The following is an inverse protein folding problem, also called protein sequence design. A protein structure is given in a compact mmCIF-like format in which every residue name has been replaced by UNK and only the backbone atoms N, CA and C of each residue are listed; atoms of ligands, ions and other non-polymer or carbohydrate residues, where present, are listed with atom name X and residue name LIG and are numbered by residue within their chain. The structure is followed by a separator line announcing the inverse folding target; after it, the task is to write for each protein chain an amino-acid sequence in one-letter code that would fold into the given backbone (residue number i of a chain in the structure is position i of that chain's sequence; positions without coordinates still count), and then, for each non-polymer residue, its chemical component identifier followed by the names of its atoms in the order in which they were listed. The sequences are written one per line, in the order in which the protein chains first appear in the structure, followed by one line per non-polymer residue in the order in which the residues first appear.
data_IF_540468308453
#
_entry.id   IF_540468308453
#
_cell.length_a   1.000
_cell.length_b   1.000
_cell.length_c   1.000
_cell.angle_alpha   90.00
_cell.angle_beta   90.00
_cell.angle_gamma   90.00
#
_symmetry.space_group_name_H-M   'P 1'
#
loop_
_entity.id
_entity.type
_entity.pdbx_description
1 polymer ?
#
# COMPACT_ATOMS: atom_id res chain seq x y z
N UNK A 1 -33.84 -4.39 -13.52
CA UNK A 1 -32.55 -4.72 -15.13
C UNK A 1 -31.39 -4.96 -13.99
N UNK A 2 -30.32 -5.85 -14.31
CA UNK A 2 -29.38 -6.47 -13.24
C UNK A 2 -28.45 -4.91 -13.82
N UNK A 3 -27.87 -4.85 -12.24
CA UNK A 3 -26.99 -3.38 -12.33
C UNK A 3 -25.64 -4.19 -12.91
N UNK A 4 -24.62 -3.24 -13.93
CA UNK A 4 -23.63 -3.43 -14.01
C UNK A 4 -22.50 -3.08 -12.82
N UNK A 5 -21.10 -3.40 -12.50
CA UNK A 5 -20.16 -2.83 -11.95
C UNK A 5 -18.89 -2.81 -12.77
N UNK A 6 -18.25 -1.63 -12.36
CA UNK A 6 -17.33 -1.32 -13.17
C UNK A 6 -15.76 -0.89 -12.18
N UNK A 7 -15.20 -1.52 -11.84
CA UNK A 7 -13.60 -1.21 -11.60
C UNK A 7 -12.85 -0.65 -12.56
N UNK A 8 -12.64 0.76 -12.00
CA UNK A 8 -11.22 1.28 -12.54
C UNK A 8 -10.11 1.55 -11.96
N UNK A 9 -9.03 0.86 -12.81
CA UNK A 9 -7.55 1.11 -12.49
C UNK A 9 -6.93 1.16 -13.71
N UNK A 10 -6.47 2.10 -13.87
CA UNK A 10 -5.95 1.82 -15.39
C UNK A 10 -4.25 1.41 -15.42
N UNK A 11 -3.76 1.72 -14.14
CA UNK A 11 -2.02 1.40 -13.87
C UNK A 11 -2.01 0.72 -12.76
N UNK A 12 -1.49 -0.37 -13.27
CA UNK A 12 -1.35 -2.00 -12.54
C UNK A 12 0.06 -1.78 -12.29
N UNK A 13 1.22 -1.64 -11.50
CA UNK A 13 2.50 -1.86 -11.06
C UNK A 13 3.13 -2.53 -10.08
N UNK A 14 1.49 -3.67 -9.44
CA UNK A 14 2.58 -4.41 -7.96
C UNK A 14 2.31 -4.15 -6.89
N UNK A 15 1.81 -2.83 -6.60
CA UNK A 15 2.08 -2.20 -5.32
C UNK A 15 1.06 -2.81 -4.46
N UNK A 16 0.72 -1.65 -2.74
CA UNK A 16 -0.04 -2.28 -2.20
C UNK A 16 -1.45 -1.61 -2.28
N UNK A 17 -1.33 -0.96 -3.89
CA UNK A 17 -2.98 -0.36 -3.90
C UNK A 17 -3.56 -1.36 -4.77
N UNK A 18 -2.70 -2.27 -5.44
CA UNK A 18 -2.89 -3.60 -6.76
C UNK A 18 -3.64 -4.46 -5.64
N UNK A 19 -2.94 -5.40 -4.82
CA UNK A 19 -3.20 -6.17 -3.52
C UNK A 19 -4.82 -5.93 -3.25
N UNK A 20 -4.91 -4.52 -2.72
CA UNK A 20 -6.21 -4.61 -2.53
C UNK A 20 -7.24 -4.66 -3.59
N UNK A 21 -6.52 -4.08 -4.85
CA UNK A 21 -7.36 -4.57 -6.49
C UNK A 21 -7.82 -5.52 -6.23
N UNK A 22 -6.84 -6.47 -6.56
CA UNK A 22 -6.83 -8.24 -6.60
C UNK A 22 -8.36 -9.01 -5.80
N UNK A 23 -7.68 -8.47 -3.71
CA UNK A 23 -8.66 -9.08 -3.34
C UNK A 23 -10.35 -7.82 -3.06
N UNK A 24 -10.37 -6.96 -3.71
CA UNK A 24 -11.67 -6.79 -3.36
C UNK A 24 -12.14 -6.76 -4.91
N UNK A 25 -11.76 -7.03 -5.75
CA UNK A 25 -12.38 -7.38 -7.46
C UNK A 25 -12.57 -9.11 -7.38
N UNK A 26 -11.79 -9.81 -7.06
CA UNK A 26 -11.86 -11.26 -6.76
C UNK A 26 -13.10 -11.54 -5.64
N UNK A 27 -13.66 -10.41 -4.90
CA UNK A 27 -14.61 -11.25 -3.89
C UNK A 27 -15.71 -10.36 -4.63
N UNK A 28 -15.73 -9.27 -5.40
CA UNK A 28 -16.98 -8.74 -5.75
C UNK A 28 -17.48 -9.81 -6.86
N UNK A 29 -16.58 -10.40 -7.65
CA UNK A 29 -16.89 -11.17 -8.85
C UNK A 29 -17.51 -12.53 -8.12
N UNK A 30 -16.89 -12.98 -7.08
CA UNK A 30 -17.94 -14.00 -6.53
C UNK A 30 -19.44 -13.57 -6.36
N UNK A 31 -20.23 -11.98 -6.11
CA UNK A 31 -21.12 -11.78 -5.39
C UNK A 31 -21.62 -10.98 -6.74
N UNK A 32 -21.37 -10.45 -7.71
CA UNK A 32 -22.26 -10.05 -8.44
C UNK A 32 -21.73 -9.93 -9.91
N UNK A 33 -23.08 -10.66 -10.83
CA UNK A 33 -22.70 -11.21 -12.18
C UNK A 33 -22.35 -10.87 -13.17
N UNK A 34 -22.36 -9.41 -13.17
CA UNK A 34 -22.31 -8.49 -14.18
C UNK A 34 -21.29 -7.26 -13.73
N UNK A 35 -19.79 -7.74 -13.56
CA UNK A 35 -18.69 -6.94 -12.92
C UNK A 35 -17.88 -7.24 -14.25
N UNK A 36 -16.56 -5.88 -14.55
CA UNK A 36 -15.71 -5.53 -15.24
C UNK A 36 -14.65 -4.72 -14.46
N UNK A 37 -13.14 -5.04 -15.05
CA UNK A 37 -12.18 -4.10 -14.55
C UNK A 37 -11.93 -3.69 -15.81
N UNK A 38 -11.61 -2.60 -15.89
CA UNK A 38 -11.12 -1.11 -16.89
C UNK A 38 -9.34 -1.10 -16.28
N UNK A 39 -8.94 -1.23 -17.04
CA UNK A 39 -6.96 -1.39 -16.85
C UNK A 39 -6.48 -1.32 -18.19
N UNK A 40 -5.01 -0.38 -18.45
CA UNK A 40 -4.14 -0.15 -19.51
C UNK A 40 -3.68 -1.60 -20.25
N UNK A 41 -3.65 -2.63 -19.13
CA UNK A 41 -3.11 -4.09 -19.53
C UNK A 41 -3.65 -5.08 -18.77
N UNK A 42 -3.75 -6.28 -19.81
CA UNK A 42 -3.84 -7.25 -19.31
C UNK A 42 -3.20 -8.42 -18.48
N UNK A 43 -1.72 -8.16 -18.32
CA UNK A 43 -0.35 -8.72 -17.80
C UNK A 43 -0.54 -9.09 -16.62
N UNK A 44 -1.87 -8.77 -15.24
CA UNK A 44 -2.34 -9.03 -14.31
C UNK A 44 -3.79 -9.81 -14.48
N UNK A 45 -4.20 -10.50 -15.47
CA UNK A 45 -5.23 -11.59 -15.76
C UNK A 45 -5.21 -12.78 -14.91
N UNK A 46 -4.18 -13.09 -14.92
CA UNK A 46 -4.18 -14.27 -13.80
C UNK A 46 -4.00 -13.99 -12.52
N UNK A 47 -4.27 -12.70 -12.29
CA UNK A 47 -4.56 -12.75 -10.79
C UNK A 47 -6.19 -12.43 -10.56
N UNK A 48 -6.19 -12.17 -11.26
CA UNK A 48 -8.32 -12.59 -11.10
C UNK A 48 -8.98 -13.84 -11.82
N UNK A 49 -10.08 -14.09 -10.86
CA UNK A 49 -10.85 -15.45 -11.11
C UNK A 49 -11.70 -15.42 -12.44
N UNK A 50 -12.34 -14.72 -12.12
CA UNK A 50 -13.64 -14.77 -12.79
C UNK A 50 -13.74 -13.24 -13.92
N UNK A 51 -13.20 -12.63 -13.23
CA UNK A 51 -13.57 -11.02 -13.73
C UNK A 51 -13.34 -10.74 -15.14
N UNK A 52 -14.54 -9.56 -15.33
CA UNK A 52 -14.05 -9.47 -17.31
C UNK A 52 -13.12 -8.38 -17.53
N UNK A 53 -12.02 -8.60 -17.90
CA UNK A 53 -11.00 -7.64 -18.42
C UNK A 53 -11.48 -6.59 -19.30
N UNK A 54 -11.02 -5.58 -19.05
CA UNK A 54 -11.31 -4.99 -21.05
C UNK A 54 -10.09 -3.87 -20.74
N UNK A 55 -9.57 -3.83 -21.62
CA UNK A 55 -8.48 -2.47 -22.10
C UNK A 55 -8.71 -2.37 -23.65
N UNK A 56 -7.77 -0.98 -23.55
CA UNK A 56 -7.90 -0.67 -24.56
C UNK A 56 -7.55 -1.09 -25.81
N UNK A 57 -7.51 -0.79 -26.77
CA UNK A 57 -7.01 -2.09 -28.51
C UNK A 57 -5.51 -1.47 -28.47
N UNK A 58 -5.16 -0.64 -27.98
CA UNK A 58 -3.54 -0.19 -27.88
C UNK A 58 -2.92 -0.94 -27.01
N UNK A 59 -1.79 -1.07 -27.31
CA UNK A 59 -1.11 -1.84 -25.88
C UNK A 59 0.11 -0.27 -25.07
N UNK A 60 -0.48 -0.42 -23.98
CA UNK A 60 0.15 1.04 -23.32
C UNK A 60 0.59 0.51 -22.38
N UNK A 61 1.32 -0.80 -22.41
CA UNK A 61 2.36 -1.26 -20.95
C UNK A 61 3.78 0.00 -20.86
N UNK A 62 3.78 0.35 -21.83
CA UNK A 62 5.38 1.43 -22.41
C UNK A 62 4.80 2.76 -21.61
N UNK A 63 3.61 3.23 -21.76
CA UNK A 63 3.34 4.34 -21.45
C UNK A 63 2.79 4.67 -20.70
N UNK A 64 3.17 6.29 -19.98
CA UNK A 64 3.18 6.98 -18.74
C UNK A 64 1.72 6.88 -18.23
N UNK A 65 1.82 6.94 -17.05
CA UNK A 65 0.32 6.60 -16.50
C UNK A 65 -0.95 7.62 -17.20
N UNK A 66 -0.27 9.22 -17.20
CA UNK A 66 -1.47 10.09 -17.84
C UNK A 66 -2.01 9.40 -18.99
N UNK A 67 -1.23 8.83 -20.52
CA UNK A 67 -1.87 8.24 -21.24
C UNK A 67 -2.82 7.15 -20.93
N UNK A 68 -2.16 6.10 -20.11
CA UNK A 68 -3.17 4.89 -19.50
C UNK A 68 -4.58 5.84 -19.11
N UNK A 69 -4.47 6.62 -18.20
CA UNK A 69 -5.75 7.74 -17.71
C UNK A 69 -6.28 7.61 -18.65
N UNK A 70 -6.06 8.45 -19.95
CA UNK A 70 -7.00 8.83 -21.18
C UNK A 70 -7.51 7.71 -22.01
N UNK A 71 -7.09 6.52 -22.25
CA UNK A 71 -7.39 5.64 -23.26
C UNK A 71 -8.24 4.63 -22.06
N UNK A 72 -8.25 4.61 -21.05
CA UNK A 72 -9.33 3.72 -19.89
C UNK A 72 -10.17 4.76 -19.66
N UNK A 73 -10.31 6.03 -19.60
CA UNK A 73 -11.89 7.01 -19.55
C UNK A 73 -12.38 6.86 -20.45
N UNK A 74 -11.80 6.53 -22.19
CA UNK A 74 -12.19 6.43 -22.85
C UNK A 74 -12.90 5.07 -23.01
N UNK A 75 -12.41 4.12 -22.51
CA UNK A 75 -12.95 2.54 -22.68
C UNK A 75 -14.10 2.79 -21.68
N UNK A 76 -13.65 3.36 -20.71
CA UNK A 76 -15.29 4.35 -19.40
C UNK A 76 -16.31 4.78 -20.07
N UNK A 77 -16.20 5.38 -20.70
CA UNK A 77 -17.20 6.49 -21.79
C UNK A 77 -17.73 5.50 -22.21
N UNK A 78 -17.58 4.74 -23.44
CA UNK A 78 -18.19 3.76 -24.61
C UNK A 78 -19.41 2.97 -23.61
N UNK A 79 -18.50 2.71 -22.42
CA UNK A 79 -19.83 1.63 -21.39
C UNK A 79 -20.77 2.78 -21.33
N UNK A 80 -20.29 3.62 -20.77
CA UNK A 80 -21.57 4.47 -19.96
C UNK A 80 -22.45 5.03 -20.93
N UNK A 81 -22.00 5.59 -22.28
CA UNK A 81 -23.30 5.70 -23.80
C UNK A 81 -23.67 4.45 -23.84
N UNK A 82 -23.70 3.49 -23.55
CA UNK A 82 -23.89 2.07 -23.98
C UNK A 82 -25.30 1.63 -22.87
N UNK A 83 -24.95 1.61 -21.87
CA UNK A 83 -25.90 1.31 -20.74
C UNK A 83 -26.21 2.33 -19.16
N UNK A 84 -27.37 1.95 -19.22
CA UNK A 84 -28.10 2.45 -18.35
C UNK A 84 -27.50 1.41 -16.67
N UNK A 85 -27.55 2.34 -15.79
CA UNK A 85 -27.74 1.73 -14.06
C UNK A 85 -26.25 1.37 -13.94
N UNK A 86 -25.13 1.28 -14.01
CA UNK A 86 -23.80 1.31 -13.50
C UNK A 86 -23.43 2.15 -12.55
N UNK A 87 -22.96 1.44 -12.10
CA UNK A 87 -21.55 1.85 -10.52
C UNK A 87 -20.44 1.44 -10.89
N UNK A 88 -19.96 2.74 -10.73
CA UNK A 88 -18.22 2.54 -10.93
C UNK A 88 -17.85 2.63 -9.70
N UNK A 89 -16.67 1.51 -9.37
CA UNK A 89 -15.62 2.05 -8.04
C UNK A 89 -14.24 2.30 -8.60
N UNK A 90 -13.61 3.12 -8.57
CA UNK A 90 -12.75 4.09 -8.74
C UNK A 90 -11.40 3.52 -8.00
N UNK A 91 -10.15 3.38 -8.65
CA UNK A 91 -9.21 3.39 -7.65
C UNK A 91 -8.17 4.08 -8.13
N UNK A 92 -8.27 4.64 -9.31
CA UNK A 92 -7.08 5.38 -9.62
C UNK A 92 -7.97 7.01 -11.00
N UNK A 93 -7.01 7.85 -10.89
CA UNK A 93 -8.16 8.80 -11.96
C UNK A 93 -9.11 9.22 -11.20
N UNK A 94 -9.74 9.39 -9.82
CA UNK A 94 -10.68 9.71 -9.00
C UNK A 94 -11.74 10.39 -9.83
N UNK A 95 -11.07 11.95 -9.67
CA UNK A 95 -11.43 13.25 -10.12
C UNK A 95 -11.75 12.98 -11.61
N UNK A 96 -11.50 12.45 -12.18
CA UNK A 96 -11.91 12.13 -13.89
C UNK A 96 -12.71 11.12 -13.94
N UNK A 97 -13.15 10.38 -13.56
CA UNK A 97 -14.10 9.39 -12.86
C UNK A 97 -15.25 10.04 -12.58
N UNK A 98 -15.15 10.68 -11.45
CA UNK A 98 -16.31 11.77 -10.91
C UNK A 98 -16.68 12.34 -11.93
N UNK A 99 -16.25 13.54 -12.59
CA UNK A 99 -16.48 14.33 -13.45
C UNK A 99 -17.66 13.77 -14.58
N UNK A 100 -16.89 12.43 -15.29
CA UNK A 100 -17.29 11.52 -15.79
C UNK A 100 -18.69 10.69 -15.54
N UNK A 101 -18.82 11.04 -14.49
CA UNK A 101 -19.79 10.05 -13.70
C UNK A 101 -21.17 10.84 -13.44
N UNK A 102 -20.93 12.10 -13.11
CA UNK A 102 -21.96 13.02 -13.01
C UNK A 102 -22.42 13.69 -14.33
N UNK A 103 -21.57 14.07 -15.59
CA UNK A 103 -22.15 14.17 -16.76
C UNK A 103 -22.79 13.11 -17.42
N UNK A 104 -23.01 12.28 -17.08
CA UNK A 104 -23.73 10.76 -17.73
C UNK A 104 -24.86 10.21 -16.41
N UNK A 105 -24.86 10.55 -15.36
CA UNK A 105 -25.68 10.64 -14.38
C UNK A 105 -25.78 9.21 -13.28
N UNK A 106 -24.52 8.34 -13.54
CA UNK A 106 -24.20 7.42 -13.10
C UNK A 106 -23.23 7.29 -11.89
N UNK A 107 -23.55 6.30 -10.74
CA UNK A 107 -23.06 6.39 -9.07
C UNK A 107 -21.77 6.14 -9.38
N UNK A 108 -20.90 6.44 -8.54
CA UNK A 108 -19.75 6.54 -8.46
C UNK A 108 -19.11 6.56 -6.87
N UNK A 109 -18.22 5.24 -6.93
CA UNK A 109 -17.39 4.95 -4.89
C UNK A 109 -15.88 5.27 -6.11
N UNK A 110 -15.17 6.12 -4.79
CA UNK A 110 -14.19 6.66 -5.15
C UNK A 110 -13.08 5.97 -4.55
N UNK A 111 -12.02 5.07 -3.86
CA UNK A 111 -11.56 4.57 -3.29
C UNK A 111 -9.81 5.84 -3.17
N UNK A 112 -9.69 6.16 -1.83
CA UNK A 112 -9.10 7.10 -2.27
C UNK A 112 -7.32 6.27 -1.22
N UNK A 113 -6.30 6.61 -2.23
CA UNK A 113 -5.24 5.59 -1.53
C UNK A 113 -4.16 6.18 -1.38
N UNK A 114 -3.94 8.01 -1.11
CA UNK A 114 -2.94 8.18 -0.25
C UNK A 114 -3.63 9.96 0.09
N UNK A 115 -2.93 10.48 1.35
CA UNK A 115 -3.30 11.41 1.38
C UNK A 115 -3.73 12.52 1.01
N UNK A 116 -4.24 13.54 1.24
CA UNK A 116 -4.50 14.38 0.52
C UNK A 116 -3.29 15.87 0.81
N UNK A 117 -2.68 15.67 2.12
CA UNK A 117 -1.58 16.47 2.35
C UNK A 117 -0.46 16.37 1.49
N UNK A 118 -0.56 15.41 0.58
CA UNK A 118 0.10 14.75 -0.28
C UNK A 118 -0.06 15.76 -1.94
N UNK A 119 -1.40 16.11 -1.79
CA UNK A 119 -1.82 16.23 -3.24
C UNK A 119 -1.27 17.36 -4.14
N UNK A 120 -1.19 18.35 -3.31
CA UNK A 120 -1.18 19.74 -3.48
C UNK A 120 -0.94 20.99 -2.55
N UNK A 121 -0.25 22.10 -2.45
CA UNK A 121 0.18 23.12 -1.61
C UNK A 121 -0.82 23.84 -2.57
N UNK A 122 -1.10 24.01 -3.72
CA UNK A 122 -1.34 25.33 -4.22
C UNK A 122 -3.26 25.32 -3.71
N UNK A 123 -3.88 26.44 -2.99
CA UNK A 123 -5.55 26.94 -2.76
C UNK A 123 -6.22 26.42 -3.59
N UNK A 124 -6.03 26.76 -5.04
CA UNK A 124 -7.09 26.78 -5.69
C UNK A 124 -7.38 25.22 -6.54
N UNK A 125 -5.91 24.77 -6.10
CA UNK A 125 -6.29 23.16 -6.43
C UNK A 125 -6.80 22.27 -5.75
N UNK A 126 -6.61 22.62 -4.24
CA UNK A 126 -7.65 21.86 -2.92
C UNK A 126 -9.10 22.45 -3.11
N UNK A 127 -9.28 23.60 -3.07
CA UNK A 127 -10.39 23.94 -4.02
C UNK A 127 -11.37 23.13 -4.91
N UNK A 128 -10.98 23.25 -5.62
CA UNK A 128 -11.12 22.09 -7.19
C UNK A 128 -11.15 20.82 -6.55
N UNK A 129 -10.36 20.51 -6.10
CA UNK A 129 -10.28 18.89 -5.30
C UNK A 129 -11.43 18.69 -4.46
N UNK A 130 -11.85 19.59 -3.46
CA UNK A 130 -13.07 19.37 -2.65
C UNK A 130 -14.89 19.93 -3.59
N UNK A 131 -14.74 20.56 -4.43
CA UNK A 131 -15.66 20.44 -5.38
C UNK A 131 -16.12 19.37 -5.95
N UNK A 132 -15.19 19.06 -6.53
CA UNK A 132 -14.72 17.52 -7.45
C UNK A 132 -15.55 16.38 -6.62
N UNK A 133 -14.49 16.22 -5.97
CA UNK A 133 -14.83 15.20 -4.58
C UNK A 133 -16.24 15.44 -4.04
N UNK A 134 -16.69 16.15 -3.48
CA UNK A 134 -18.27 16.31 -3.32
C UNK A 134 -18.83 15.83 -3.61
N UNK A 135 -18.71 16.03 -5.28
CA UNK A 135 -20.07 15.04 -6.53
C UNK A 135 -19.77 13.78 -6.42
N UNK A 136 -18.95 12.88 -5.60
CA UNK A 136 -19.25 11.47 -5.82
C UNK A 136 -19.96 11.19 -4.40
N UNK A 137 -20.41 10.05 -5.40
CA UNK A 137 -21.63 9.14 -4.10
C UNK A 137 -21.00 8.52 -2.74
N UNK A 138 -19.94 7.86 -2.99
CA UNK A 138 -19.34 7.33 -1.69
C UNK A 138 -17.79 7.72 -2.23
N UNK A 139 -17.03 7.90 -0.82
CA UNK A 139 -15.36 8.23 -1.13
C UNK A 139 -15.06 7.78 0.59
N UNK A 140 -14.24 6.63 -0.15
CA UNK A 140 -13.97 5.40 0.77
C UNK A 140 -12.59 5.58 0.80
N UNK A 141 -11.76 5.60 2.77
CA UNK A 141 -10.70 5.64 2.83
C UNK A 141 -10.08 4.31 3.53
N UNK A 142 -9.19 4.13 4.01
CA UNK A 142 -8.32 3.43 4.67
C UNK A 142 -7.62 3.51 5.88
N UNK A 143 -8.31 4.84 6.27
CA UNK A 143 -8.06 4.41 8.24
C UNK A 143 -8.63 5.97 8.10
N UNK A 144 -8.39 5.89 10.05
CA UNK A 144 -9.26 6.87 10.54
C UNK A 144 -8.60 8.19 10.64
N UNK A 145 -7.04 8.00 10.86
CA UNK A 145 -6.10 9.44 10.36
C UNK A 145 -7.05 9.82 9.09
N UNK A 146 -7.15 9.33 7.98
CA UNK A 146 -7.26 9.62 6.48
C UNK A 146 -8.80 10.27 6.45
N UNK A 147 -9.43 9.43 7.30
CA UNK A 147 -11.10 9.99 7.33
C UNK A 147 -10.68 11.33 8.03
N UNK A 148 -10.10 11.49 9.52
CA UNK A 148 -9.78 12.81 9.90
C UNK A 148 -9.33 13.75 9.18
N UNK A 149 -8.49 13.34 8.18
CA UNK A 149 -7.66 14.37 7.37
C UNK A 149 -8.54 14.92 6.45
N UNK A 150 -9.57 13.99 5.98
CA UNK A 150 -10.67 14.55 4.84
C UNK A 150 -11.59 15.49 5.48
N UNK A 151 -11.94 15.37 6.46
CA UNK A 151 -12.87 16.09 7.20
C UNK A 151 -12.37 17.46 7.25
N UNK A 152 -11.05 17.67 7.99
CA UNK A 152 -10.13 18.78 8.67
C UNK A 152 -10.18 19.49 7.10
N UNK A 153 -9.45 19.36 6.24
CA UNK A 153 -9.01 19.85 4.66
C UNK A 153 -10.46 20.11 3.73
N UNK A 154 -11.03 19.19 3.66
CA UNK A 154 -12.40 19.09 2.83
C UNK A 154 -13.51 19.02 3.03
N UNK A 155 -13.81 18.97 4.59
CA UNK A 155 -15.36 19.06 5.36
C UNK A 155 -16.47 17.92 4.50
N UNK A 156 -15.65 17.15 3.92
CA UNK A 156 -15.95 15.73 2.95
C UNK A 156 -16.44 14.98 4.36
N UNK A 157 -17.60 14.10 4.10
CA UNK A 157 -17.80 13.03 4.47
C UNK A 157 -17.14 12.06 3.91
N UNK A 158 -16.40 10.50 4.52
CA UNK A 158 -16.24 9.46 4.01
C UNK A 158 -16.56 8.69 4.89
N UNK A 159 -16.49 6.96 3.98
CA UNK A 159 -16.86 6.00 4.59
C UNK A 159 -15.42 5.31 4.78
N UNK A 160 -15.09 4.71 6.27
CA UNK A 160 -13.77 4.56 6.27
C UNK A 160 -13.61 2.54 6.43
N UNK A 161 -12.82 1.79 5.40
CA UNK A 161 -13.10 0.49 5.12
C UNK A 161 -11.24 0.41 5.12
N UNK A 162 -10.71 -0.27 5.91
CA UNK A 162 -9.89 -1.00 6.36
C UNK A 162 -9.08 -1.77 4.99
N UNK A 163 -7.85 -1.76 4.80
CA UNK A 163 -7.21 -2.87 3.62
C UNK A 163 -7.71 -4.26 4.45
N UNK A 164 -7.86 -4.83 3.37
CA UNK A 164 -8.69 -6.39 3.74
C UNK A 164 -6.99 -7.33 3.91
N UNK A 165 -6.89 -7.52 4.95
CA UNK A 165 -5.53 -8.09 5.07
C UNK A 165 -6.37 -9.97 5.07
N UNK A 166 -5.38 -10.52 4.41
CA UNK A 166 -5.23 -12.65 4.59
C UNK A 166 -4.15 -12.70 5.12
N UNK A 167 -4.36 -13.01 6.93
CA UNK A 167 -3.10 -13.00 7.88
C UNK A 167 -2.95 -14.83 7.34
N UNK A 168 -3.57 -15.64 7.20
CA UNK A 168 -3.86 -17.26 6.82
C UNK A 168 -2.65 -16.89 5.46
N UNK A 169 -3.29 -16.58 4.34
CA UNK A 169 -2.45 -16.55 3.13
C UNK A 169 -1.11 -16.19 3.01
N UNK A 170 -0.66 -14.85 3.89
CA UNK A 170 0.30 -14.18 4.02
C UNK A 170 1.68 -15.42 5.07
N UNK A 171 1.36 -16.27 6.14
CA UNK A 171 1.45 -17.46 6.77
C UNK A 171 2.32 -18.48 5.90
N UNK A 172 0.79 -18.70 5.02
CA UNK A 172 0.95 -19.77 3.79
C UNK A 172 2.34 -19.75 3.14
N UNK A 173 2.38 -18.78 2.48
CA UNK A 173 3.27 -18.21 1.51
C UNK A 173 4.94 -17.85 2.06
N UNK A 174 4.96 -17.28 3.51
CA UNK A 174 5.84 -17.33 4.49
C UNK A 174 6.88 -18.30 4.52
N UNK A 175 5.78 -20.01 4.48
CA UNK A 175 6.20 -21.18 4.57
C UNK A 175 7.37 -21.70 3.29
N UNK A 176 7.04 -20.89 2.15
CA UNK A 176 8.19 -21.04 0.89
C UNK A 176 9.49 -21.34 1.45
N UNK A 177 10.38 -22.41 1.14
CA UNK A 177 11.64 -22.39 1.63
C UNK A 177 12.68 -21.52 0.20
N UNK A 178 13.18 -20.59 0.58
CA UNK A 178 14.12 -19.89 0.10
C UNK A 178 15.76 -20.29 0.41
N UNK A 179 16.74 -20.17 -0.19
CA UNK A 179 18.11 -19.69 0.16
C UNK A 179 18.83 -19.03 0.17
N UNK A 180 18.84 -17.75 1.06
CA UNK A 180 19.17 -16.71 1.40
C UNK A 180 20.68 -16.29 2.29
N UNK A 181 21.88 -17.14 1.49
CA UNK A 181 23.07 -17.19 2.34
C UNK A 181 23.10 -15.74 3.43
N UNK A 182 23.12 -14.62 2.83
CA UNK A 182 23.31 -12.97 3.32
C UNK A 182 22.36 -12.78 4.82
N UNK A 183 21.25 -14.03 4.65
CA UNK A 183 20.76 -14.12 6.29
C UNK A 183 21.44 -15.01 6.89
N UNK A 184 20.94 -16.41 6.17
CA UNK A 184 21.42 -17.45 6.57
C UNK A 184 23.15 -17.82 7.28
N UNK A 185 24.02 -17.57 6.75
CA UNK A 185 25.35 -17.63 7.17
C UNK A 185 25.52 -16.29 8.08
N UNK A 186 24.88 -15.39 8.88
CA UNK A 186 24.90 -14.44 9.60
C UNK A 186 24.31 -14.94 11.14
N UNK A 187 24.07 -16.01 11.61
CA UNK A 187 23.37 -16.22 13.04
C UNK A 187 23.48 -15.86 14.15
N UNK A 188 24.48 -14.82 14.17
CA UNK A 188 24.68 -14.03 15.45
C UNK A 188 24.48 -12.37 15.22
N UNK A 189 24.07 -11.72 13.86
CA UNK A 189 23.45 -10.69 13.56
C UNK A 189 22.06 -10.71 13.33
N UNK A 190 21.84 -9.01 13.62
CA UNK A 190 20.26 -8.66 13.66
C UNK A 190 19.90 -8.38 12.03
N UNK A 191 19.03 -8.99 12.00
CA UNK A 191 18.12 -9.17 10.19
C UNK A 191 17.24 -8.41 10.11
N UNK A 192 17.67 -7.21 10.07
CA UNK A 192 17.10 -5.96 9.04
C UNK A 192 16.23 -6.28 7.83
N UNK A 193 14.63 -5.79 7.42
CA UNK A 193 14.45 -6.01 6.12
C UNK A 193 13.35 -5.12 5.80
N UNK A 194 13.78 -4.07 4.77
CA UNK A 194 12.82 -3.15 4.02
C UNK A 194 12.16 -3.59 2.89
N UNK A 195 10.84 -3.21 3.04
CA UNK A 195 10.00 -3.63 1.43
C UNK A 195 9.30 -2.66 0.86
N UNK A 196 9.53 -2.21 -0.31
CA UNK A 196 8.41 -1.16 -0.78
C UNK A 196 9.62 -0.50 -2.17
N UNK A 197 9.06 0.32 -2.51
CA UNK A 197 9.47 0.96 -4.17
C UNK A 197 10.42 2.43 -3.87
N UNK A 198 11.47 1.88 -4.45
CA UNK A 198 12.62 2.78 -4.35
C UNK A 198 11.81 4.27 -5.10
N UNK A 199 11.49 5.03 -3.93
CA UNK A 199 10.93 6.60 -4.54
C UNK A 199 11.27 7.35 -3.21
N UNK A 200 11.55 8.86 -3.13
CA UNK A 200 11.59 9.92 -2.80
C UNK A 200 10.55 9.54 -1.39
N UNK A 201 9.41 9.21 -1.74
CA UNK A 201 8.31 8.86 -0.86
C UNK A 201 8.68 8.00 0.28
N UNK A 202 9.32 6.83 -0.44
CA UNK A 202 9.32 5.55 0.70
C UNK A 202 11.13 6.00 1.33
N UNK A 203 11.97 7.03 1.00
CA UNK A 203 12.50 7.15 1.84
C UNK A 203 13.78 6.24 2.14
N UNK A 204 14.64 5.31 1.50
CA UNK A 204 15.22 4.23 1.34
C UNK A 204 17.10 4.88 1.90
N UNK A 205 17.26 6.06 1.41
CA UNK A 205 18.53 6.83 2.05
C UNK A 205 18.30 7.11 3.55
N UNK A 206 16.87 7.74 4.32
CA UNK A 206 17.25 7.78 5.32
C UNK A 206 17.41 6.60 6.28
N UNK A 207 16.71 5.25 5.90
CA UNK A 207 17.25 3.81 6.21
C UNK A 207 18.73 3.44 5.65
N UNK A 208 19.38 4.05 4.88
CA UNK A 208 20.96 3.79 4.72
C UNK A 208 21.52 4.87 5.37
N UNK A 209 21.19 5.88 6.10
CA UNK A 209 21.91 6.66 6.73
C UNK A 209 21.49 5.98 8.31
N UNK A 210 21.12 5.50 8.65
CA UNK A 210 20.14 4.84 9.99
C UNK A 210 21.35 3.55 10.22
N UNK A 211 21.62 2.87 9.13
CA UNK A 211 22.53 1.74 9.34
C UNK A 211 24.11 1.81 8.71
N UNK A 212 24.04 3.27 8.43
CA UNK A 212 25.74 3.41 8.39
C UNK A 212 26.00 4.42 9.74
N UNK A 213 25.38 4.75 10.69
CA UNK A 213 25.61 5.10 12.47
C UNK A 213 26.20 3.49 12.88
N UNK A 214 25.34 2.69 12.39
CA UNK A 214 25.49 1.33 13.56
C UNK A 214 27.05 0.42 12.74
N UNK A 215 27.28 0.72 11.38
CA UNK A 215 28.79 -0.16 11.10
C UNK A 215 29.34 -0.85 11.98
N UNK A 216 29.63 0.70 12.86
CA UNK A 216 30.92 0.12 13.71
C UNK A 216 30.09 -0.38 15.35
N UNK A 217 29.06 -0.61 15.38
CA UNK A 217 28.74 -0.54 16.98
C UNK A 217 27.69 -1.75 17.14
N UNK A 218 27.12 -2.62 15.86
CA UNK A 218 26.60 -3.74 16.28
C UNK A 218 26.53 -4.59 14.98
N UNK A 219 26.58 -5.62 14.82
CA UNK A 219 26.74 -6.54 13.60
C UNK A 219 25.89 -6.66 13.34
N UNK A 220 24.74 -6.29 12.20
CA UNK A 220 23.75 -6.94 11.28
C UNK A 220 23.52 -6.87 10.10
N UNK A 221 22.28 -7.08 9.75
CA UNK A 221 22.40 -7.47 8.01
C UNK A 221 20.78 -6.57 7.55
N UNK A 222 21.32 -6.06 6.51
CA UNK A 222 19.79 -4.84 5.96
C UNK A 222 19.62 -5.80 4.77
N UNK A 223 18.19 -6.32 4.43
CA UNK A 223 18.10 -6.21 3.06
C UNK A 223 16.94 -5.40 2.47
N UNK A 224 16.74 -4.50 1.46
CA UNK A 224 16.17 -3.45 0.82
C UNK A 224 15.59 -4.72 -0.34
N UNK A 225 14.26 -4.65 -0.45
CA UNK A 225 13.48 -5.19 -1.59
C UNK A 225 12.82 -4.09 -2.33
N UNK A 226 12.58 -4.46 -3.43
CA UNK A 226 11.66 -3.73 -4.69
C UNK A 226 12.45 -3.21 -5.47
N UNK A 227 11.84 -2.16 -6.27
CA UNK A 227 12.28 -1.47 -7.67
C UNK A 227 11.62 0.08 -7.36
N UNK A 228 12.55 0.69 -7.96
CA UNK A 228 11.72 2.42 -8.68
C UNK A 228 13.01 3.09 -9.07
N UNK A 229 12.62 4.40 -9.34
CA UNK A 229 13.70 5.38 -9.87
C UNK A 229 14.73 5.69 -9.43
N UNK A 230 14.68 5.53 -7.27
CA UNK A 230 15.61 5.62 -7.14
C UNK A 230 17.00 4.66 -6.83
N UNK A 231 16.78 3.68 -7.65
CA UNK A 231 17.91 2.42 -7.27
C UNK A 231 18.98 3.17 -7.40
N UNK A 232 19.51 3.44 -8.41
CA UNK A 232 21.13 3.98 -8.49
C UNK A 232 21.33 4.89 -7.39
N UNK A 233 20.00 5.98 -6.92
CA UNK A 233 20.81 6.56 -5.92
C UNK A 233 21.22 6.06 -4.31
N UNK A 234 20.29 4.72 -3.93
CA UNK A 234 20.81 3.53 -2.77
C UNK A 234 21.97 2.74 -3.37
N UNK A 235 22.65 2.56 -4.14
CA UNK A 235 23.32 2.16 -4.90
C UNK A 235 24.68 2.79 -4.34
N UNK A 236 24.74 4.31 -5.15
CA UNK A 236 25.58 5.31 -5.44
C UNK A 236 25.63 5.40 -3.12
N UNK A 237 25.32 5.33 -2.81
CA UNK A 237 24.75 5.63 -1.26
C UNK A 237 25.86 4.54 -0.21
N UNK A 238 25.50 3.24 -1.11
CA UNK A 238 25.91 2.28 -0.30
C UNK A 238 27.39 1.87 -0.19
N UNK A 239 28.03 2.49 -1.83
CA UNK A 239 29.27 1.93 -2.00
C UNK A 239 30.49 3.35 -1.13
N UNK A 240 29.58 4.30 -1.73
CA UNK A 240 30.95 5.63 -1.53
C UNK A 240 30.91 5.61 0.85
N UNK A 241 29.82 5.12 1.03
CA UNK A 241 29.69 4.30 2.60
C UNK A 241 30.81 3.24 3.03
N UNK A 242 30.65 2.22 2.45
CA UNK A 242 31.61 1.20 2.65
C UNK A 242 30.73 0.38 3.05
N UNK A 243 29.25 0.24 2.93
CA UNK A 243 28.26 -0.86 4.18
C UNK A 243 27.65 -1.67 3.10
N UNK A 244 28.59 -2.28 1.82
CA UNK A 244 28.40 -3.38 0.90
C UNK A 244 28.05 -4.54 1.75
N UNK A 245 28.72 -4.82 2.67
CA UNK A 245 29.15 -6.26 3.42
C UNK A 245 27.68 -6.17 4.52
N UNK A 246 26.78 -4.87 5.04
CA UNK A 246 25.55 -5.01 5.51
C UNK A 246 24.98 -5.00 4.86
N UNK A 247 24.56 -4.14 3.52
CA UNK A 247 23.40 -3.92 2.98
C UNK A 247 23.23 -4.84 1.47
N UNK A 248 22.14 -5.50 1.40
CA UNK A 248 21.89 -5.98 0.32
C UNK A 248 20.46 -5.56 -0.04
N UNK A 249 20.28 -5.21 -1.75
CA UNK A 249 19.19 -4.47 -2.35
C UNK A 249 18.92 -5.67 -3.39
N UNK A 250 17.65 -6.34 -2.94
CA UNK A 250 16.87 -7.17 -4.17
C UNK A 250 15.97 -6.50 -4.84
N UNK A 251 15.75 -6.92 -6.00
CA UNK A 251 14.90 -6.48 -7.05
C UNK A 251 13.43 -6.83 -6.66
N UNK A 252 12.13 -6.43 -6.82
CA UNK A 252 10.42 -6.76 -6.64
C UNK A 252 10.66 -8.51 -6.89
N UNK A 253 10.37 -9.01 -6.01
CA UNK A 253 9.37 -10.26 -5.74
C UNK A 253 8.12 -10.57 -5.02
N UNK A 254 7.73 -10.91 -6.10
CA UNK A 254 6.24 -11.37 -6.27
C UNK A 254 5.79 -12.17 -4.65
N UNK A 255 6.33 -12.87 -3.93
CA UNK A 255 6.40 -13.37 -2.49
C UNK A 255 7.35 -13.17 -1.98
N UNK A 256 7.29 -11.78 -1.17
CA UNK A 256 8.49 -11.43 -0.54
C UNK A 256 8.62 -12.01 0.88
N UNK A 257 7.64 -12.76 1.37
CA UNK A 257 6.89 -13.32 2.63
C UNK A 257 8.04 -14.23 3.48
N UNK A 258 8.91 -14.96 2.56
CA UNK A 258 10.23 -16.09 3.09
C UNK A 258 11.01 -15.26 3.91
N UNK A 259 11.12 -14.07 2.63
CA UNK A 259 12.55 -13.15 3.36
C UNK A 259 11.90 -12.35 4.98
N UNK A 260 11.28 -11.63 4.51
CA UNK A 260 10.48 -11.18 5.68
C UNK A 260 10.19 -12.27 6.77
N UNK A 261 9.70 -13.27 6.95
CA UNK A 261 9.68 -14.57 7.97
C UNK A 261 11.52 -14.90 8.33
N UNK A 262 12.38 -14.91 7.53
CA UNK A 262 13.75 -14.65 8.09
C UNK A 262 14.48 -13.60 8.72
N UNK A 263 14.24 -12.41 8.61
CA UNK A 263 14.55 -10.90 9.47
C UNK A 263 13.51 -10.78 11.10
N UNK A 264 14.20 -10.74 11.60
CA UNK A 264 13.84 -9.91 12.87
C UNK A 264 13.21 -8.70 12.81
N UNK A 265 13.88 -7.42 12.55
CA UNK A 265 13.19 -6.19 12.53
C UNK A 265 12.51 -5.91 11.19
N UNK A 266 11.39 -5.33 10.64
CA UNK A 266 11.08 -4.38 9.92
C UNK A 266 10.83 -2.86 10.13
N UNK A 267 11.59 -2.39 8.58
CA UNK A 267 11.65 -1.30 9.04
C UNK A 267 11.22 0.12 7.85
N UNK A 268 10.13 1.14 8.29
CA UNK A 268 9.44 1.67 7.08
C UNK A 268 10.20 2.94 7.53
N UNK A 269 10.59 3.45 6.51
CA UNK A 269 11.53 5.25 6.47
C UNK A 269 10.23 6.16 5.68
N UNK A 270 9.30 5.89 5.33
CA UNK A 270 8.34 6.44 3.98
C UNK A 270 7.96 8.19 5.33
N UNK A 271 8.12 8.82 4.07
CA UNK A 271 7.66 10.68 4.43
C UNK A 271 6.00 10.57 4.57
N UNK A 272 5.08 10.29 4.18
CA UNK A 272 4.21 9.93 3.82
C UNK A 272 3.40 8.62 3.46
N UNK A 273 2.00 7.97 3.75
CA UNK A 273 1.63 6.95 3.63
C UNK A 273 -0.15 7.09 3.79
N UNK A 274 -0.60 6.13 3.01
CA UNK A 274 -2.41 5.99 3.43
C UNK A 274 -2.23 4.94 4.36
N UNK A 275 -2.40 3.64 4.39
CA UNK A 275 -2.30 2.38 5.28
C UNK A 275 -1.01 1.71 4.46
N UNK A 276 0.03 1.50 5.17
CA UNK A 276 0.88 0.66 4.32
C UNK A 276 0.68 -1.22 4.69
N UNK A 277 0.64 -1.92 3.39
CA UNK A 277 0.45 -3.01 4.00
C UNK A 277 1.17 -3.87 4.58
N UNK A 278 2.34 -2.98 4.31
CA UNK A 278 3.61 -4.10 4.64
C UNK A 278 4.11 -3.71 6.26
N UNK A 279 3.39 -2.82 6.36
CA UNK A 279 3.48 -2.82 8.47
C UNK A 279 2.09 -4.15 8.67
N UNK A 280 0.95 -4.33 8.16
CA UNK A 280 0.27 -5.33 8.45
C UNK A 280 0.82 -6.46 8.16
N UNK A 281 1.82 -6.83 6.92
CA UNK A 281 2.59 -7.85 6.42
C UNK A 281 3.59 -8.38 7.83
N UNK A 282 4.26 -7.49 8.10
CA UNK A 282 5.24 -7.44 9.03
C UNK A 282 4.60 -8.30 10.60
N UNK A 283 3.72 -7.04 11.09
CA UNK A 283 2.56 -7.69 12.42
C UNK A 283 2.26 -9.22 11.97
N UNK A 284 1.52 -9.46 10.88
CA UNK A 284 1.20 -10.83 10.65
C UNK A 284 2.09 -12.41 10.73
N UNK A 285 3.59 -11.78 10.60
CA UNK A 285 4.65 -12.37 10.68
C UNK A 285 5.05 -11.86 12.19
N UNK A 286 4.75 -11.71 12.67
CA UNK A 286 5.46 -11.55 14.28
C UNK A 286 6.47 -10.67 14.44
N UNK A 287 6.95 -9.52 13.61
CA UNK A 287 8.16 -8.72 13.25
C UNK A 287 8.20 -7.94 14.32
N UNK A 288 9.20 -7.48 14.82
CA UNK A 288 9.24 -5.97 15.31
C UNK A 288 9.46 -5.08 14.53
N UNK A 289 8.48 -3.99 14.49
CA UNK A 289 8.31 -3.31 13.42
C UNK A 289 8.89 -1.23 13.93
N UNK A 290 9.93 -1.31 13.40
CA UNK A 290 10.09 0.35 13.49
C UNK A 290 10.00 1.18 12.13
N UNK A 291 8.99 2.12 12.46
CA UNK A 291 8.55 2.81 11.33
C UNK A 291 8.13 4.44 11.46
N UNK A 292 8.69 5.50 10.72
CA UNK A 292 8.71 7.18 10.64
C UNK A 292 7.09 6.90 10.99
N UNK A 293 6.30 8.16 11.79
CA UNK A 293 5.49 8.68 12.36
C UNK A 293 5.13 9.62 11.31
N UNK A 294 4.73 9.08 10.41
CA UNK A 294 4.93 10.19 9.07
C UNK A 294 3.24 10.25 8.50
N UNK A 295 3.01 10.91 7.78
CA UNK A 295 1.10 11.57 8.13
C UNK A 295 0.42 10.05 7.70
N UNK A 296 -0.35 9.40 8.05
CA UNK A 296 -1.56 8.69 8.04
C UNK A 296 -1.11 7.32 8.18
N UNK A 297 -1.90 6.04 8.84
CA UNK A 297 -1.51 5.35 8.77
C UNK A 297 -0.21 4.52 10.04
N UNK A 298 0.91 4.79 9.56
CA UNK A 298 1.45 4.13 10.66
C UNK A 298 1.52 4.04 12.10
N UNK A 299 1.23 5.43 12.58
CA UNK A 299 0.30 5.48 14.14
C UNK A 299 -0.46 4.95 14.32
N UNK A 300 -1.38 4.65 13.56
CA UNK A 300 -2.79 3.85 13.52
C UNK A 300 -2.55 2.36 13.40
N UNK A 301 -1.51 1.59 12.89
CA UNK A 301 -1.31 0.56 12.81
C UNK A 301 -0.63 -0.04 14.50
N UNK A 302 0.55 1.02 14.78
CA UNK A 302 1.11 0.95 15.39
C UNK A 302 0.39 0.92 17.13
N UNK A 303 -0.41 1.54 16.78
CA UNK A 303 -1.38 2.05 17.83
C UNK A 303 -0.72 3.12 18.80
N UNK A 304 -0.02 4.60 17.90
CA UNK A 304 0.47 5.42 18.98
C UNK A 304 2.03 4.77 19.77
N UNK A 305 2.38 3.47 18.92
CA UNK A 305 3.83 3.20 19.72
C UNK A 305 3.69 2.69 20.80
N UNK A 306 2.41 1.68 20.59
CA UNK A 306 2.23 0.34 21.73
C UNK A 306 2.75 -1.13 20.79
N UNK A 307 2.65 -1.43 19.64
CA UNK A 307 2.39 -2.28 19.04
C UNK A 307 4.07 -2.46 18.08
N UNK A 308 5.22 -1.10 18.30
CA UNK A 308 5.92 -1.19 17.47
C UNK A 308 6.76 0.32 17.87
N UNK A 309 7.81 0.92 17.03
CA UNK A 309 8.38 1.94 17.48
C UNK A 309 7.96 3.29 16.14
N UNK A 310 7.87 4.26 16.82
CA UNK A 310 7.48 5.27 15.88
C UNK A 310 8.60 6.36 16.03
N UNK A 311 9.53 6.86 15.02
CA UNK A 311 10.55 7.84 14.85
C UNK A 311 9.79 9.19 13.68
N UNK A 312 10.47 10.17 14.14
CA UNK A 312 10.28 11.00 12.96
C UNK A 312 11.19 10.76 11.77
N UNK A 313 10.22 11.29 10.84
CA UNK A 313 9.96 11.65 9.18
C UNK A 313 12.00 12.05 9.34
N UNK A 314 12.49 11.49 8.47
CA UNK A 314 13.98 11.91 8.17
C UNK A 314 14.65 11.29 9.28
N UNK A 315 14.52 11.24 10.57
CA UNK A 315 15.27 11.00 11.75
C UNK A 315 16.21 9.79 11.54
N UNK A 316 17.44 9.62 10.78
CA UNK A 316 17.89 8.39 10.77
C UNK A 316 18.84 8.00 12.24
N UNK A 317 19.03 8.47 12.92
CA UNK A 317 19.50 8.80 13.78
C UNK A 317 18.46 8.25 15.42
N UNK A 318 17.48 8.41 15.65
CA UNK A 318 16.42 7.79 15.73
C UNK A 318 16.03 6.49 15.74
N UNK A 319 15.63 6.25 14.48
CA UNK A 319 15.89 5.33 14.17
C UNK A 319 16.94 4.45 14.44
N UNK A 320 18.56 4.46 14.25
CA UNK A 320 19.39 3.92 14.63
C UNK A 320 19.64 3.39 16.30
N UNK A 321 19.04 4.36 17.06
CA UNK A 321 18.55 3.69 18.30
C UNK A 321 17.41 2.92 18.83
N UNK A 322 16.86 3.32 17.89
CA UNK A 322 15.63 1.96 18.38
C UNK A 322 16.61 0.66 17.40
N UNK A 323 17.01 0.87 16.42
CA UNK A 323 17.81 -0.43 16.13
C UNK A 323 18.43 -1.29 17.40
N UNK A 324 19.62 0.17 18.22
CA UNK A 324 20.22 -1.01 18.97
C UNK A 324 19.41 -1.61 20.27
N UNK A 325 17.79 -0.60 20.44
CA UNK A 325 17.44 -0.57 22.01
C UNK A 325 16.75 -2.16 21.18
N UNK A 326 16.42 -2.90 20.21
CA UNK A 326 15.84 -4.17 19.57
C UNK A 326 16.85 -4.81 19.65
N UNK A 327 17.91 -4.59 19.17
CA UNK A 327 18.89 -5.96 19.90
C UNK A 327 19.73 -5.84 21.28
N UNK A 328 19.75 -4.60 21.82
CA UNK A 328 20.43 -5.25 23.06
C UNK A 328 18.68 -5.49 24.58
N UNK A 329 17.24 -5.17 24.16
CA UNK A 329 16.47 -5.44 24.86
C UNK A 329 15.71 -6.98 24.68
N UNK A 330 15.44 -7.48 26.50
CA UNK A 330 15.35 -8.77 26.37
C UNK A 330 13.94 -9.11 25.34
N UNK A 331 14.11 -10.20 24.87
CA UNK A 331 13.20 -11.28 23.79
C UNK A 331 11.51 -11.26 24.59
N UNK A 332 11.48 -11.38 25.77
CA UNK A 332 10.54 -11.09 26.54
C UNK A 332 10.01 -10.09 26.32
N UNK A 333 10.25 -8.87 26.56
CA UNK A 333 9.59 -7.55 26.20
C UNK A 333 9.34 -7.49 24.77
N UNK A 334 10.21 -8.00 24.11
CA UNK A 334 10.39 -7.77 22.52
C UNK A 334 8.77 -8.54 22.05
N UNK A 335 9.07 -9.81 22.76
CA UNK A 335 7.62 -11.34 22.27
C UNK A 335 6.39 -10.21 22.71
N UNK A 336 6.16 -9.77 23.34
CA UNK A 336 4.84 -8.73 24.28
C UNK A 336 4.38 -7.55 23.22
N UNK A 337 5.18 -6.98 22.57
CA UNK A 337 5.04 -6.43 21.38
C UNK A 337 4.53 -6.95 20.29
N UNK A 338 5.41 -8.21 19.93
CA UNK A 338 4.89 -8.66 19.04
C UNK A 338 3.67 -8.96 18.48
N UNK A 339 3.14 -9.90 19.96
CA UNK A 339 2.29 -10.31 20.31
C UNK A 339 0.99 -8.88 20.03
N UNK A 340 1.17 -8.28 20.50
CA UNK A 340 -0.18 -7.08 20.91
C UNK A 340 -0.18 -6.58 19.22
N UNK A 341 1.23 -6.42 18.66
CA UNK A 341 0.75 -6.30 17.14
C UNK A 341 0.22 -7.18 16.41
N UNK A 342 0.04 -8.19 16.73
CA UNK A 342 -0.23 -9.70 15.62
C UNK A 342 -2.01 -9.35 16.21
N UNK A 343 -2.35 -9.14 17.18
CA UNK A 343 -3.70 -9.38 17.98
C UNK A 343 -4.76 -8.09 17.33
N UNK A 344 -3.93 -7.04 17.27
CA UNK A 344 -4.82 -6.05 16.68
C UNK A 344 -4.92 -6.36 15.35
N UNK A 345 -4.62 -7.39 14.75
CA UNK A 345 -5.01 -7.46 13.23
C UNK A 345 -6.46 -7.84 13.01
N UNK A 346 -7.09 -8.04 13.70
CA UNK A 346 -8.62 -8.76 13.42
C UNK A 346 -9.55 -7.55 12.94
N UNK A 347 -8.93 -6.46 13.16
CA UNK A 347 -9.81 -5.07 12.64
C UNK A 347 -9.15 -4.94 11.60
N UNK A 348 -8.15 -5.55 10.82
CA UNK A 348 -7.93 -5.50 9.19
C UNK A 348 -9.00 -7.34 8.73
N UNK A 349 -9.38 -7.33 9.51
CA UNK A 349 -9.68 -9.09 8.91
C UNK A 349 -10.44 -9.00 7.54
N UNK A 350 -9.71 -10.11 6.15
CA UNK A 350 -10.29 -9.49 5.06
C UNK A 350 -11.51 -9.74 4.62
N UNK A 351 -12.52 -10.53 5.25
CA UNK A 351 -13.75 -10.71 5.15
C UNK A 351 -14.78 -9.91 5.44
N UNK A 352 -14.21 -9.48 7.33
CA UNK A 352 -14.94 -8.49 7.52
C UNK A 352 -14.81 -6.92 6.32
N UNK A 353 -13.62 -6.65 5.89
CA UNK A 353 -14.04 -5.31 5.33
C UNK A 353 -14.06 -5.43 3.98
N UNK A 354 -14.01 -7.15 2.71
CA UNK A 354 -14.67 -7.23 1.89
C UNK A 354 -16.13 -6.94 2.05
N UNK A 355 -16.47 -7.16 2.63
CA UNK A 355 -18.10 -7.34 2.77
C UNK A 355 -18.26 -6.10 3.04
N UNK A 356 -17.69 -5.22 3.88
CA UNK A 356 -18.32 -3.57 3.82
C UNK A 356 -18.17 -2.95 2.34
N UNK A 357 -16.89 -3.30 1.18
CA UNK A 357 -17.29 -2.91 0.08
C UNK A 357 -18.79 -3.40 -0.95
N UNK A 358 -19.15 -4.91 -0.40
CA UNK A 358 -20.07 -5.03 -1.22
C UNK A 358 -21.28 -4.32 -0.40
N UNK A 359 -21.47 -3.98 0.73
CA UNK A 359 -23.01 -3.64 1.56
C UNK A 359 -22.63 -1.96 0.77
N UNK A 360 -21.60 -0.86 0.52
CA UNK A 360 -21.36 0.00 0.00
C UNK A 360 -21.83 0.31 -1.59
N UNK A 361 -21.34 -0.17 -2.28
CA UNK A 361 -22.18 -0.67 -3.55
C UNK A 361 -23.56 -1.36 -3.36
N UNK A 362 -24.28 -2.21 -3.18
CA UNK A 362 -25.32 -2.62 -2.80
C UNK A 362 -26.48 -1.77 -2.44
N UNK A 363 -26.31 -0.62 -1.76
CA UNK A 363 -26.64 0.52 -1.33
C UNK A 363 -27.02 1.78 -2.04
N UNK A 364 -26.27 1.58 -3.40
CA UNK A 364 -25.74 2.39 -4.29
C UNK A 364 -27.16 1.86 -5.41
N UNK A 365 -27.99 0.88 -5.03
CA UNK A 365 -28.79 -0.27 -6.04
C UNK A 365 -30.19 0.50 -5.47
#
# INVERSE_FOLDING_TARGET
MKKKIIIFMPSIEGGGVEKNLFLISNFLSDKFSDISLITASDDYKKSFKTLKIITPYFNLVKFGRKIKYIFCLYELLKIIIKKKNIVILSFQANLYCILLSKLFNTKIIVRSNSSPSGWSKNFLKKKLFKLILGLADTIIVNSYDFKREFKKKFNLRTVMIYNPLNKNEIIKLSKKKINFPFFDKSKHNLKLINIGRFTDQKDQLTLLKSVNELKNKINFRLLIMGRGIDYQKLINFINKNKISKFVKILNFKKNPFPYLKKSDLFLLTSKFEGLPNVLLEAATLKKIIISTNCPTGPREILNNGKYGFLCGVGNYKQISKKIIYCKTKDKKSLGKIKNLAFNSLDRFDYKFNLNRYYLEIKNLY
#
